data_IF_395228723418
#
_entry.id   IF_395228723418
#
_cell.length_a   1.000
_cell.length_b   1.000
_cell.length_c   1.000
_cell.angle_alpha   90.00
_cell.angle_beta   90.00
_cell.angle_gamma   90.00
#
_symmetry.space_group_name_H-M   'P 1'
#
loop_
_entity.id
_entity.type
_entity.pdbx_description
1 polymer ?
#
# COMPACT_ATOMS: atom_id res chain seq x y z
N UNK A 1 6.21 -3.91 -22.22
CA UNK A 1 6.99 -4.14 -21.21
C UNK A 1 6.36 -4.43 -20.22
N UNK A 2 6.64 -5.81 -19.86
CA UNK A 2 6.09 -6.39 -18.53
C UNK A 2 7.20 -6.12 -17.48
N UNK A 3 7.47 -5.24 -16.51
CA UNK A 3 7.99 -4.88 -16.16
C UNK A 3 7.98 -5.58 -14.44
N UNK A 4 8.79 -6.74 -14.13
CA UNK A 4 8.52 -7.21 -13.14
C UNK A 4 9.07 -6.53 -12.17
N UNK A 5 7.36 -6.46 -10.93
CA UNK A 5 7.90 -5.74 -9.55
C UNK A 5 9.19 -6.06 -9.06
N UNK A 6 10.01 -4.77 -8.73
CA UNK A 6 10.73 -4.59 -8.17
C UNK A 6 10.70 -4.43 -6.28
N UNK A 7 11.45 -4.93 -5.66
CA UNK A 7 11.49 -4.38 -4.01
C UNK A 7 11.33 -2.65 -3.60
N UNK A 8 11.80 -2.03 -4.32
CA UNK A 8 11.82 -0.53 -4.63
C UNK A 8 10.13 -0.28 -5.03
N UNK A 9 9.25 -1.16 -5.97
CA UNK A 9 8.01 -0.85 -5.93
C UNK A 9 7.24 -1.15 -4.62
N UNK A 10 7.44 -2.37 -4.50
CA UNK A 10 6.97 -3.36 -2.88
C UNK A 10 7.11 -1.73 -1.30
N UNK A 11 8.33 -1.35 -1.56
CA UNK A 11 8.50 -0.22 -0.65
C UNK A 11 7.74 1.15 -0.75
N UNK A 12 7.64 1.82 -1.90
CA UNK A 12 6.92 3.11 -2.11
C UNK A 12 5.55 2.59 -1.94
N UNK A 13 4.65 1.51 -2.29
CA UNK A 13 3.25 1.14 -2.11
C UNK A 13 3.26 0.90 -0.40
N UNK A 14 3.94 0.21 0.21
CA UNK A 14 3.89 -0.25 1.22
C UNK A 14 4.18 1.23 2.40
N UNK A 15 5.30 2.03 2.14
CA UNK A 15 5.16 3.03 2.47
C UNK A 15 3.97 4.27 2.54
N UNK A 16 3.33 4.89 1.54
CA UNK A 16 2.76 5.36 1.25
C UNK A 16 1.29 4.86 2.02
N UNK A 17 0.80 3.38 1.81
CA UNK A 17 0.09 2.60 2.58
C UNK A 17 0.10 3.05 4.23
N UNK A 18 1.37 2.67 4.68
CA UNK A 18 1.49 2.88 6.34
C UNK A 18 1.16 4.14 6.71
N UNK A 19 1.81 5.28 5.93
CA UNK A 19 1.70 6.96 6.58
C UNK A 19 0.48 7.29 6.22
N UNK A 20 -0.18 6.77 5.08
CA UNK A 20 -1.97 6.82 5.18
C UNK A 20 -2.45 6.48 6.44
N UNK A 21 -2.35 5.51 6.68
CA UNK A 21 -2.93 4.92 7.78
C UNK A 21 -2.43 5.38 9.40
N UNK A 22 -1.37 6.27 9.20
CA UNK A 22 -1.20 6.92 10.36
C UNK A 22 -0.13 6.73 10.87
N UNK A 23 0.95 5.98 10.18
CA UNK A 23 2.25 5.37 10.40
C UNK A 23 2.29 4.63 12.00
N UNK A 24 1.27 3.58 12.01
CA UNK A 24 1.47 2.71 12.74
C UNK A 24 2.82 2.14 13.04
N UNK A 25 3.39 1.93 14.85
CA UNK A 25 4.35 1.36 14.95
C UNK A 25 3.87 -0.19 15.10
N UNK A 26 4.76 -1.06 14.14
CA UNK A 26 4.56 -2.55 14.31
C UNK A 26 3.57 -2.88 13.60
N UNK A 27 2.97 -2.11 12.53
CA UNK A 27 2.52 -2.75 11.05
C UNK A 27 3.21 -2.28 9.86
N UNK A 28 4.19 -1.87 9.90
CA UNK A 28 4.99 -1.58 9.02
C UNK A 28 5.58 -2.52 8.05
N UNK A 29 5.75 -3.84 8.73
CA UNK A 29 5.99 -5.35 7.84
C UNK A 29 4.72 -5.56 7.25
N UNK A 30 3.69 -5.42 7.85
CA UNK A 30 2.12 -6.39 7.55
C UNK A 30 1.89 -5.27 6.05
N UNK A 31 2.24 -4.09 6.01
CA UNK A 31 1.96 -3.21 5.10
C UNK A 31 2.66 -4.05 3.85
N UNK A 32 4.63 -4.04 4.23
CA UNK A 32 5.44 -4.05 3.14
C UNK A 32 4.46 -5.66 2.59
N UNK A 33 4.46 -6.50 3.39
CA UNK A 33 3.99 -7.69 3.01
C UNK A 33 2.99 -8.03 2.30
N UNK A 34 1.62 -7.06 2.36
CA UNK A 34 0.66 -6.75 1.59
C UNK A 34 1.02 -5.94 0.52
N UNK A 35 1.65 -4.90 0.08
CA UNK A 35 2.40 -4.79 -0.99
C UNK A 35 2.73 -5.09 -1.72
N UNK A 36 3.76 -6.09 -1.28
CA UNK A 36 4.44 -7.09 -2.21
C UNK A 36 3.09 -8.50 -2.86
N UNK A 37 2.46 -8.82 -2.00
CA UNK A 37 1.54 -9.22 -2.53
C UNK A 37 0.20 -8.52 -3.50
N UNK A 38 0.15 -7.54 -3.11
CA UNK A 38 -0.73 -6.80 -4.17
C UNK A 38 0.03 -6.67 -5.30
N UNK A 39 1.03 -6.29 -5.45
CA UNK A 39 2.36 -6.10 -6.83
C UNK A 39 2.34 -7.53 -7.13
N UNK A 40 2.51 -8.73 -6.66
CA UNK A 40 3.01 -9.84 -6.96
C UNK A 40 1.77 -10.93 -7.59
N UNK A 41 0.24 -10.22 -6.76
CA UNK A 41 -0.65 -10.99 -8.01
C UNK A 41 -1.03 -9.97 -8.91
N UNK A 42 -0.47 -9.54 -9.89
CA UNK A 42 -1.22 -9.08 -11.19
C UNK A 42 -1.77 -7.16 -10.74
N UNK A 43 -0.99 -6.64 -10.97
CA UNK A 43 -1.00 -4.99 -11.24
C UNK A 43 -2.60 -4.10 -10.96
N UNK A 44 -3.28 -4.85 -10.49
CA UNK A 44 -5.06 -4.13 -11.07
C UNK A 44 -5.38 -3.54 -9.33
N UNK A 45 -5.12 -2.27 -9.25
CA UNK A 45 -4.99 -1.09 -8.57
C UNK A 45 -6.43 -1.44 -7.87
N UNK A 46 -6.62 -2.11 -6.18
CA UNK A 46 -7.66 -2.27 -6.00
C UNK A 46 -7.81 -1.13 -4.86
N UNK A 47 -8.08 -0.14 -5.10
CA UNK A 47 -8.54 1.06 -4.29
C UNK A 47 -10.31 0.99 -3.86
N UNK A 48 -10.67 0.68 -2.84
CA UNK A 48 -11.39 1.00 -2.26
C UNK A 48 -10.88 1.49 -0.66
N UNK A 49 -10.67 2.23 -0.52
CA UNK A 49 -10.29 3.27 0.98
C UNK A 49 -10.18 4.44 1.13
N UNK A 50 -9.85 5.33 -0.58
CA UNK A 50 -10.32 6.97 0.00
C UNK A 50 -11.67 7.01 0.05
N UNK A 51 -12.15 6.28 0.94
CA UNK A 51 -13.54 7.04 1.45
C UNK A 51 -13.30 7.04 3.19
N UNK A 52 -12.61 7.40 3.70
CA UNK A 52 -12.42 8.15 4.87
C UNK A 52 -12.58 10.22 4.92
N UNK A 53 -13.04 10.62 4.20
CA UNK A 53 -13.23 12.33 4.16
C UNK A 53 -13.69 11.88 5.62
N UNK A 54 -13.26 13.13 6.67
CA UNK A 54 -13.67 13.68 7.67
C UNK A 54 -15.08 14.14 7.72
N UNK A 55 -16.01 14.07 7.61
CA UNK A 55 -17.05 14.73 7.55
C UNK A 55 -16.83 15.85 9.01
N UNK A 56 -15.96 16.88 9.40
CA UNK A 56 -16.28 17.89 9.88
C UNK A 56 -17.28 19.06 10.10
N UNK A 57 -17.88 19.04 11.02
CA UNK A 57 -19.25 20.06 11.49
C UNK A 57 -20.19 19.47 11.00
#
# INVERSE_FOLDING_TARGET
MNTPVTEEQIRTVAFSLWEEAGSPEGQADEFWEKARQQLGVDSAPSDPASEGEPQTA
#
